data_IF_058457632016
#
_entry.id   IF_058457632016
#
_cell.length_a   1.000
_cell.length_b   1.000
_cell.length_c   1.000
_cell.angle_alpha   90.00
_cell.angle_beta   90.00
_cell.angle_gamma   90.00
#
_symmetry.space_group_name_H-M   'P 1'
#
loop_
_entity.id
_entity.type
_entity.pdbx_description
1 polymer ?
#
# COMPACT_ATOMS: atom_id res chain seq x y z
N UNK A 1 1.02 16.31 -0.45
CA UNK A 1 2.62 16.01 0.02
C UNK A 1 3.72 15.98 -0.85
N UNK A 2 4.58 17.03 -0.57
CA UNK A 2 5.65 16.33 -1.48
C UNK A 2 7.65 16.28 -1.33
N UNK A 3 7.85 15.07 -0.96
CA UNK A 3 9.20 15.24 -0.37
C UNK A 3 10.32 15.30 -1.81
N UNK A 4 10.87 16.10 -1.96
CA UNK A 4 11.66 16.58 -3.01
C UNK A 4 12.92 15.09 -2.86
N UNK A 5 13.01 14.52 -1.31
CA UNK A 5 14.33 13.69 -1.17
C UNK A 5 13.71 11.75 -1.42
N UNK A 6 12.33 12.29 -1.79
CA UNK A 6 11.37 10.65 -2.04
C UNK A 6 12.09 9.87 -3.67
N UNK A 7 12.44 8.65 -4.07
CA UNK A 7 12.77 8.51 -4.96
C UNK A 7 12.12 7.10 -4.95
N UNK A 8 11.39 6.66 -6.12
CA UNK A 8 10.59 5.53 -5.47
C UNK A 8 11.80 4.57 -6.22
N UNK A 9 11.77 3.54 -5.75
CA UNK A 9 12.59 2.20 -6.08
C UNK A 9 12.05 0.85 -6.64
N UNK A 10 12.88 0.24 -6.93
CA UNK A 10 12.39 -1.68 -7.65
C UNK A 10 12.71 -2.23 -6.36
N UNK A 11 12.10 -3.10 -6.37
CA UNK A 11 12.46 -4.30 -5.62
C UNK A 11 11.31 -5.55 -5.79
N UNK A 12 12.94 -6.89 -6.11
CA UNK A 12 12.76 -8.26 -6.43
C UNK A 12 11.76 -9.14 -6.25
N UNK A 13 10.66 -9.50 -6.91
CA UNK A 13 10.12 -10.45 -6.29
C UNK A 13 9.91 -11.72 -6.73
N UNK A 14 9.90 -13.16 -5.61
CA UNK A 14 9.93 -14.09 -6.39
C UNK A 14 8.34 -14.71 -7.35
N UNK A 15 8.20 -15.53 -8.29
CA UNK A 15 6.78 -15.52 -8.81
C UNK A 15 6.26 -15.56 -7.33
N UNK A 16 6.13 -16.43 -6.42
CA UNK A 16 5.18 -16.31 -5.14
C UNK A 16 4.79 -15.58 -4.87
N UNK A 17 5.66 -14.50 -4.20
CA UNK A 17 5.42 -13.44 -3.55
C UNK A 17 4.95 -12.39 -4.48
N UNK A 18 5.01 -12.63 -5.50
CA UNK A 18 4.30 -11.61 -6.70
C UNK A 18 2.73 -11.95 -6.91
N UNK A 19 2.69 -13.27 -7.09
CA UNK A 19 1.57 -13.80 -7.06
C UNK A 19 0.96 -13.27 -5.73
N UNK A 20 1.15 -13.39 -4.47
CA UNK A 20 0.71 -12.94 -3.13
C UNK A 20 0.26 -11.46 -3.10
N UNK A 21 1.43 -10.75 -4.05
CA UNK A 21 1.12 -9.05 -3.52
C UNK A 21 0.53 -8.70 -5.18
N UNK A 22 -0.25 -9.76 -6.16
CA UNK A 22 -1.09 -8.89 -6.78
C UNK A 22 -2.55 -9.48 -6.35
N UNK A 23 -2.39 -10.73 -5.51
CA UNK A 23 -3.98 -10.95 -4.90
C UNK A 23 -4.55 -9.59 -3.61
N UNK A 24 -3.29 -9.68 -3.12
CA UNK A 24 -3.29 -8.53 -2.02
C UNK A 24 -3.82 -7.50 -2.70
N UNK A 25 -3.42 -6.96 -3.42
CA UNK A 25 -3.56 -5.17 -3.87
C UNK A 25 -5.51 -5.59 -4.43
N UNK A 26 -5.32 -6.84 -4.93
CA UNK A 26 -6.97 -6.91 -5.96
C UNK A 26 -8.21 -6.86 -4.75
N UNK A 27 -7.55 -7.80 -4.08
CA UNK A 27 -8.68 -7.84 -2.78
C UNK A 27 -9.02 -6.82 -2.16
N UNK A 28 -7.86 -6.27 -1.85
CA UNK A 28 -7.96 -4.77 -0.54
C UNK A 28 -8.32 -3.17 -1.19
N UNK A 29 -7.90 -3.49 -2.57
CA UNK A 29 -7.89 -2.23 -3.15
C UNK A 29 -8.19 -2.19 -4.31
N UNK A 30 -9.35 -3.23 -4.93
CA UNK A 30 -9.76 -3.41 -6.21
C UNK A 30 -10.26 -2.14 -6.85
N UNK A 31 -11.36 -2.33 -5.56
CA UNK A 31 -12.56 -0.93 -5.69
C UNK A 31 -12.17 0.41 -6.08
N UNK A 32 -10.74 1.01 -5.85
CA UNK A 32 -10.13 2.20 -6.16
C UNK A 32 -9.59 2.57 -7.50
N UNK A 33 -9.75 0.97 -8.66
CA UNK A 33 -8.97 1.10 -9.78
C UNK A 33 -7.57 1.11 -9.54
N UNK A 34 -7.23 1.26 -10.69
CA UNK A 34 -6.02 0.87 -11.61
C UNK A 34 -4.95 2.26 -10.42
N UNK A 35 -5.47 3.30 -10.23
CA UNK A 35 -4.80 4.32 -9.29
C UNK A 35 -4.57 3.52 -8.26
N UNK A 36 -5.90 2.86 -7.58
CA UNK A 36 -5.66 2.68 -5.68
C UNK A 36 -5.11 1.46 -5.66
N UNK A 37 -4.50 0.62 -6.50
CA UNK A 37 -3.54 -0.10 -6.66
C UNK A 37 -2.51 -0.30 -6.67
N UNK A 38 -2.30 0.60 -7.83
CA UNK A 38 -0.71 1.69 -7.22
C UNK A 38 -0.27 1.79 -6.32
N UNK A 39 -1.34 3.12 -5.98
CA UNK A 39 -1.07 3.60 -4.45
C UNK A 39 -0.91 1.96 -3.61
N UNK A 40 -1.66 0.90 -3.29
CA UNK A 40 -1.41 0.39 -2.39
C UNK A 40 0.10 -0.54 -2.60
N UNK A 41 0.28 -0.58 -3.66
CA UNK A 41 1.42 -1.46 -3.73
C UNK A 41 3.13 -0.70 -4.10
N UNK A 42 2.43 0.87 -4.25
CA UNK A 42 3.52 1.92 -3.25
C UNK A 42 4.05 1.51 -1.87
N UNK A 43 2.79 1.29 -1.07
CA UNK A 43 2.46 1.21 0.02
C UNK A 43 3.68 -0.01 0.89
N UNK A 44 2.94 -1.03 0.14
CA UNK A 44 3.78 -2.30 -0.20
C UNK A 44 5.15 -2.47 -0.12
N UNK A 45 5.62 -1.76 -1.09
CA UNK A 45 7.48 -1.38 -1.39
C UNK A 45 7.82 -0.46 -0.43
N UNK A 46 6.97 0.60 -0.38
CA UNK A 46 7.87 1.31 0.44
C UNK A 46 7.74 0.60 2.18
N UNK A 47 7.14 0.08 2.51
CA UNK A 47 7.33 -0.40 3.63
C UNK A 47 8.25 -1.80 3.69
N UNK A 48 8.18 -2.78 2.66
CA UNK A 48 9.51 -3.27 2.32
C UNK A 48 11.12 -2.82 2.07
N UNK A 49 11.18 -1.71 1.24
CA UNK A 49 12.25 -1.21 1.39
C UNK A 49 12.93 -0.38 2.60
N UNK A 50 11.56 -0.26 3.26
CA UNK A 50 12.17 0.93 4.60
C UNK A 50 12.32 0.05 5.47
N UNK A 51 11.96 -1.11 5.54
CA UNK A 51 11.79 -2.55 6.44
C UNK A 51 10.86 -1.80 7.68
N UNK A 52 9.89 -1.26 7.36
CA UNK A 52 8.85 -1.46 8.49
C UNK A 52 7.47 -1.70 8.54
N UNK A 53 6.94 -2.38 9.25
CA UNK A 53 5.29 -2.14 9.33
C UNK A 53 4.87 -1.37 10.84
N UNK A 54 3.97 -0.49 10.48
CA UNK A 54 3.82 0.27 12.08
C UNK A 54 5.27 0.81 12.81
N UNK A 55 5.98 0.40 13.97
CA UNK A 55 6.87 0.83 14.56
C UNK A 55 8.34 -0.49 14.58
N UNK A 56 7.33 -1.37 13.86
CA UNK A 56 9.13 -2.03 13.83
C UNK A 56 9.77 -2.73 12.32
N UNK A 57 10.67 -2.59 12.01
CA UNK A 57 11.32 -3.78 10.97
C UNK A 57 10.73 -5.32 10.28
N UNK A 58 10.48 -5.23 9.04
CA UNK A 58 9.77 -6.36 9.41
C UNK A 58 10.56 -6.63 7.40
N UNK A 59 9.62 -8.01 7.21
CA UNK A 59 10.20 -9.05 6.45
C UNK A 59 8.77 -8.81 5.35
N UNK A 60 9.04 -9.42 3.69
CA UNK A 60 8.19 -9.65 2.90
C UNK A 60 6.64 -10.41 3.63
N UNK A 61 7.24 -11.03 4.41
CA UNK A 61 5.78 -12.38 5.10
C UNK A 61 5.84 -11.66 6.19
N UNK A 62 5.92 -10.77 6.96
CA UNK A 62 5.18 -9.99 7.70
C UNK A 62 4.62 -8.55 7.09
N UNK A 63 4.97 -8.13 6.62
CA UNK A 63 4.29 -6.92 5.56
C UNK A 63 3.11 -7.68 4.72
N UNK A 64 3.44 -9.00 4.72
CA UNK A 64 2.07 -9.41 3.76
C UNK A 64 1.02 -9.97 4.89
N UNK A 65 1.27 -10.56 5.55
CA UNK A 65 1.04 -11.54 7.04
C UNK A 65 0.22 -10.68 8.21
N UNK A 66 0.64 -9.66 8.11
CA UNK A 66 0.13 -8.60 9.36
C UNK A 66 -0.74 -7.90 9.21
N UNK A 67 -0.38 -7.34 7.96
CA UNK A 67 -1.30 -5.71 7.74
C UNK A 67 -2.04 -6.13 6.77
N UNK A 68 -1.98 -7.26 5.96
CA UNK A 68 -3.37 -7.32 4.79
C UNK A 68 -3.69 -8.46 5.13
N UNK A 69 -5.39 -8.63 5.47
CA UNK A 69 -6.29 -9.16 5.41
C UNK A 69 -6.21 -10.67 4.22
N UNK A 70 -5.84 -10.27 3.24
CA UNK A 70 -5.83 -10.97 2.14
C UNK A 70 -4.79 -11.68 2.20
N UNK A 71 -3.92 -11.49 3.16
CA UNK A 71 -2.86 -12.80 2.83
C UNK A 71 -3.40 -14.40 3.27
N UNK A 72 -2.65 -15.32 2.76
CA UNK A 72 -2.61 -16.49 3.13
C UNK A 72 -4.15 -16.89 2.34
N UNK A 73 -4.89 -16.22 1.46
CA UNK A 73 -5.96 -16.53 1.19
C UNK A 73 -5.85 -16.06 -0.95
N UNK A 74 -4.63 -16.13 -0.97
CA UNK A 74 -3.64 -15.81 -2.17
C UNK A 74 -4.44 -16.90 -2.79
N UNK A 75 -4.84 -16.74 -4.45
CA UNK A 75 -5.14 -18.08 -5.23
C UNK A 75 -4.30 -17.39 -6.75
N UNK A 76 -4.42 -18.01 -7.29
CA UNK A 76 -4.15 -17.56 -8.80
C UNK A 76 -4.80 -16.44 -9.18
N UNK A 77 -3.93 -15.04 -9.56
CA UNK A 77 -4.90 -14.00 -10.05
C UNK A 77 -5.60 -14.40 -11.19
N UNK A 78 -6.74 -13.84 -11.77
CA UNK A 78 -7.30 -14.03 -12.81
C UNK A 78 -7.79 -12.90 -13.84
N UNK A 79 -8.05 -13.35 -14.48
CA UNK A 79 -7.82 -11.99 -15.84
C UNK A 79 -8.24 -10.95 -15.64
N UNK A 80 -9.30 -10.95 -14.95
CA UNK A 80 -10.16 -9.58 -14.44
C UNK A 80 -9.11 -8.64 -13.37
N UNK A 81 -8.07 -9.46 -12.91
CA UNK A 81 -7.31 -8.70 -12.00
C UNK A 81 -5.62 -7.76 -12.74
N UNK A 82 -6.11 -8.07 -14.07
CA UNK A 82 -4.91 -7.17 -15.33
C UNK A 82 -4.51 -5.74 -14.72
N UNK A 83 -5.12 -5.14 -14.16
CA UNK A 83 -4.31 -3.49 -12.92
C UNK A 83 -4.04 -4.29 -12.49
N UNK A 84 -4.13 -4.89 -11.64
CA UNK A 84 -3.13 -5.45 -10.56
C UNK A 84 -1.55 -6.03 -10.96
N UNK A 85 -1.94 -6.62 -11.39
CA UNK A 85 -0.75 -7.02 -12.54
C UNK A 85 0.08 -6.33 -12.96
N UNK A 86 -0.35 -4.82 -13.47
CA UNK A 86 0.33 -3.77 -14.23
C UNK A 86 0.53 -3.11 -13.00
N UNK A 87 0.06 -2.99 -11.68
CA UNK A 87 0.20 -1.99 -10.53
C UNK A 87 1.59 -2.62 -10.00
N UNK A 88 1.47 -3.72 -9.81
CA UNK A 88 2.51 -4.24 -8.96
C UNK A 88 4.12 -3.99 -9.91
N UNK A 89 3.74 -4.61 -11.73
CA UNK A 89 5.01 -4.55 -12.41
C UNK A 89 5.39 -3.05 -12.44
N UNK A 90 4.76 -2.05 -12.44
CA UNK A 90 5.11 -0.46 -12.34
C UNK A 90 6.04 0.01 -11.18
N UNK A 91 5.19 -1.02 -9.75
CA UNK A 91 5.85 -0.13 -8.68
C UNK A 91 6.85 -0.77 -8.84
N UNK A 92 7.01 -2.13 -8.55
CA UNK A 92 8.74 -3.26 -8.22
C UNK A 92 9.18 -3.37 -9.20
N UNK A 93 8.91 -3.36 -10.04
CA UNK A 93 9.95 -3.41 -11.13
C UNK A 93 10.01 -2.42 -11.89
N UNK A 94 9.59 -1.62 -12.26
CA UNK A 94 9.90 -0.24 -12.78
C UNK A 94 10.04 0.89 -11.90
N UNK A 95 9.98 0.47 -10.38
CA UNK A 95 10.36 1.70 -9.02
C UNK A 95 9.45 2.79 -9.25
N UNK A 96 8.20 2.41 -10.20
CA UNK A 96 7.37 3.49 -9.99
C UNK A 96 6.29 3.73 -8.73
N UNK A 97 5.84 5.50 -8.45
CA UNK A 97 4.79 5.66 -7.78
C UNK A 97 4.07 6.35 -8.05
N UNK A 98 2.66 6.41 -7.30
CA UNK A 98 1.63 7.27 -7.41
C UNK A 98 1.74 8.56 -6.59
N UNK A 99 2.60 8.71 -5.61
CA UNK A 99 2.52 9.72 -4.69
C UNK A 99 4.23 10.22 -4.84
N UNK A 100 4.74 10.82 -4.63
CA UNK A 100 6.04 11.56 -4.60
C UNK A 100 6.36 11.99 -2.98
N UNK A 101 5.93 11.04 -2.27
CA UNK A 101 6.07 11.00 -1.01
C UNK A 101 6.28 9.50 -0.43
N UNK A 102 6.80 9.14 0.55
CA UNK A 102 7.02 7.60 0.77
C UNK A 102 5.49 7.09 1.81
N UNK A 103 4.79 6.68 1.30
CA UNK A 103 3.50 6.06 2.42
C UNK A 103 4.00 4.75 2.75
N UNK A 104 3.59 4.64 4.26
CA UNK A 104 3.88 3.23 4.84
C UNK A 104 2.55 2.49 5.41
N UNK A 105 1.55 3.05 5.82
CA UNK A 105 0.58 3.21 6.28
C UNK A 105 -0.99 3.51 5.35
N UNK A 106 -1.80 3.10 5.72
CA UNK A 106 -2.95 3.25 4.82
C UNK A 106 -4.15 3.10 5.83
N UNK A 107 -5.13 3.59 5.91
CA UNK A 107 -6.80 3.51 6.37
C UNK A 107 -8.06 3.83 5.46
N UNK A 108 -8.98 3.26 5.55
CA UNK A 108 -10.14 4.26 4.94
C UNK A 108 -10.38 5.07 6.11
N UNK A 109 -11.20 5.95 5.54
CA UNK A 109 -11.65 7.58 6.50
C UNK A 109 -12.71 7.40 7.48
N UNK A 110 -13.56 6.03 6.81
CA UNK A 110 -14.40 5.45 8.18
C UNK A 110 -13.77 4.82 9.25
N UNK A 111 -12.47 4.22 9.22
CA UNK A 111 -11.44 4.43 10.55
C UNK A 111 -10.80 5.02 10.52
N UNK A 112 -10.97 6.22 10.48
CA UNK A 112 -10.24 7.62 11.04
C UNK A 112 -10.56 7.94 11.84
N UNK A 113 -10.34 8.18 13.46
CA UNK A 113 -11.62 8.47 14.28
C UNK A 113 -10.73 7.96 15.78
N UNK A 114 -11.36 8.74 16.48
CA UNK A 114 -10.65 8.68 18.15
C UNK A 114 -11.24 7.11 18.68
N UNK A 115 -9.46 6.78 18.86
CA UNK A 115 -9.05 5.51 19.65
C UNK A 115 -8.30 4.38 17.96
N UNK A 116 -8.59 4.93 17.10
CA UNK A 116 -7.87 3.97 16.04
C UNK A 116 -6.67 4.42 16.15
N UNK A 117 -5.82 3.36 15.58
CA UNK A 117 -4.12 3.59 15.62
C UNK A 117 -3.80 4.51 14.63
N UNK A 118 -4.26 5.08 13.59
CA UNK A 118 -3.94 5.98 12.68
C UNK A 118 -4.22 7.31 13.44
N UNK A 119 -5.47 7.31 13.84
CA UNK A 119 -6.22 8.71 14.38
C UNK A 119 -5.22 9.25 15.63
N UNK A 120 -5.13 7.98 16.35
CA UNK A 120 -3.97 9.05 17.70
C UNK A 120 -2.58 8.79 17.74
N UNK A 121 -1.99 8.11 16.16
CA UNK A 121 -0.55 8.49 16.30
C UNK A 121 -0.70 9.93 15.31
N UNK A 122 -1.56 9.96 14.37
CA UNK A 122 -1.46 11.37 13.58
C UNK A 122 -0.38 12.42 14.16
N UNK A 123 0.24 13.00 13.86
CA UNK A 123 0.53 14.46 14.50
C UNK A 123 1.56 14.02 15.33
N UNK A 124 1.55 12.43 15.54
CA UNK A 124 2.58 12.38 17.28
C UNK A 124 4.18 11.28 16.50
N UNK A 125 3.33 10.10 16.14
CA UNK A 125 4.47 9.23 15.10
C UNK A 125 4.25 8.94 13.80
N UNK A 126 3.32 9.44 13.07
CA UNK A 126 2.86 9.52 12.04
C UNK A 126 2.58 11.03 11.72
N UNK A 127 2.64 10.92 10.10
CA UNK A 127 1.79 11.77 9.08
C UNK A 127 1.08 11.72 8.47
N UNK A 128 -0.18 12.35 8.11
CA UNK A 128 -1.40 12.15 6.79
C UNK A 128 0.06 12.84 5.56
N UNK A 129 -0.02 12.16 4.64
CA UNK A 129 0.60 12.75 3.48
C UNK A 129 -0.48 12.36 2.26
N UNK A 130 -1.06 11.97 1.76
CA UNK A 130 -2.35 11.77 0.81
C UNK A 130 -3.46 11.51 1.34
N UNK A 131 -4.41 11.56 0.28
CA UNK A 131 -6.05 11.04 0.56
C UNK A 131 -6.08 10.53 -0.77
N UNK A 132 -6.61 9.59 -1.03
CA UNK A 132 -7.60 8.94 -2.59
C UNK A 132 -8.67 8.81 -2.25
N UNK A 133 -9.56 9.59 -3.13
CA UNK A 133 -10.82 9.28 -2.90
C UNK A 133 -11.29 8.09 -3.87
N UNK A 134 -12.40 7.27 -3.77
CA UNK A 134 -12.27 6.11 -4.62
C UNK A 134 -13.47 6.80 -5.52
N UNK A 135 -13.26 5.92 -6.58
CA UNK A 135 -13.62 6.70 -7.76
C UNK A 135 -15.70 6.24 -7.55
N UNK A 136 -16.07 5.49 -7.40
CA UNK A 136 -17.55 5.17 -7.42
C UNK A 136 -17.71 4.47 -6.19
N UNK A 137 -17.48 5.44 -4.97
CA UNK A 137 -17.51 5.40 -3.29
C UNK A 137 -17.74 6.69 -2.90
N UNK A 138 -18.22 6.88 -2.18
CA UNK A 138 -17.95 7.74 -0.66
C UNK A 138 -16.97 7.86 0.14
N UNK A 139 -16.51 6.44 -0.11
CA UNK A 139 -15.20 6.39 0.95
C UNK A 139 -13.54 6.85 0.80
N UNK A 140 -12.64 7.84 1.16
CA UNK A 140 -11.82 8.23 0.84
C UNK A 140 -10.50 7.21 1.92
N UNK A 141 -9.25 6.88 1.02
CA UNK A 141 -8.44 6.24 1.78
C UNK A 141 -7.29 7.20 2.32
N UNK A 142 -6.87 7.43 3.33
CA UNK A 142 -5.66 7.53 3.76
C UNK A 142 -4.04 7.56 3.82
N UNK A 143 -3.18 8.24 3.70
CA UNK A 143 -1.93 7.55 3.46
C UNK A 143 -0.87 8.04 4.36
N UNK A 144 -0.33 7.58 4.95
CA UNK A 144 0.89 8.35 6.22
C UNK A 144 2.04 7.46 5.80
N UNK A 145 3.00 8.79 6.79
CA UNK A 145 4.35 8.05 6.65
C UNK A 145 4.42 8.51 7.52
N UNK A 146 6.26 8.01 8.62
CA UNK A 146 6.43 8.63 9.75
C UNK A 146 6.55 9.78 9.63
N UNK A 147 6.13 10.54 11.22
CA UNK A 147 6.49 11.80 11.45
C UNK A 147 8.03 12.04 11.59
#
# INVERSE_FOLDING_TARGET
KVDSSYKGCTYSLSSEERSEMQWIVYNEFGTGGYEGMVLQAQCLRDALVSKYNGCTPMTIKQTMGYEYSAYGNSKSVTDNSEDAKKAIEYVFDQGGSAVQHRILFMCPDWYYSPGSWHYDADGVTIQKVFSFKEKNGSTSVLFFDLL
#
